data_IF_553378008232
#
_entry.id   IF_553378008232
#
_cell.length_a   1.000
_cell.length_b   1.000
_cell.length_c   1.000
_cell.angle_alpha   90.00
_cell.angle_beta   90.00
_cell.angle_gamma   90.00
#
_symmetry.space_group_name_H-M   'P 1'
#
loop_
_entity.id
_entity.type
_entity.pdbx_description
1 polymer ?
#
# COMPACT_ATOMS: atom_id res chain seq x y z
N UNK A 1 -47.91 29.47 -28.47
CA UNK A 1 -47.18 29.35 -26.90
C UNK A 1 -46.87 27.80 -26.41
N UNK A 2 -47.00 26.57 -27.48
CA UNK A 2 -46.61 25.38 -27.67
C UNK A 2 -44.92 25.52 -27.03
N UNK A 3 -44.18 26.35 -28.58
CA UNK A 3 -42.56 26.60 -28.32
C UNK A 3 -42.31 26.93 -27.35
N UNK A 4 -41.98 27.92 -26.22
CA UNK A 4 -41.79 28.34 -25.02
C UNK A 4 -42.32 27.09 -24.07
N UNK A 5 -42.98 26.51 -23.89
CA UNK A 5 -43.14 25.28 -22.97
C UNK A 5 -41.92 24.45 -23.19
N UNK A 6 -41.53 24.08 -24.07
CA UNK A 6 -40.64 23.30 -24.49
C UNK A 6 -39.36 23.51 -24.22
N UNK A 7 -39.12 25.08 -24.49
CA UNK A 7 -37.84 25.54 -24.01
C UNK A 7 -37.61 26.11 -22.59
N UNK A 8 -38.70 25.71 -21.58
CA UNK A 8 -38.83 25.84 -20.15
C UNK A 8 -38.72 24.89 -19.39
N UNK A 9 -39.23 23.62 -20.67
CA UNK A 9 -38.71 22.14 -19.55
C UNK A 9 -37.04 21.52 -20.18
N UNK A 10 -36.66 22.45 -21.04
CA UNK A 10 -35.32 21.95 -21.13
C UNK A 10 -34.33 22.70 -20.54
N UNK A 11 -34.95 23.69 -20.04
CA UNK A 11 -33.73 24.49 -19.32
C UNK A 11 -34.01 23.87 -17.70
N UNK A 12 -34.91 23.58 -17.47
CA UNK A 12 -35.28 23.06 -15.98
C UNK A 12 -34.65 21.57 -15.98
N UNK A 13 -35.22 20.57 -16.64
CA UNK A 13 -34.51 19.26 -17.14
C UNK A 13 -32.79 19.30 -16.23
N UNK A 14 -32.49 20.10 -17.59
CA UNK A 14 -30.87 20.32 -17.27
C UNK A 14 -29.68 20.94 -16.05
N UNK A 15 -31.02 21.85 -15.24
CA UNK A 15 -30.31 21.70 -13.81
C UNK A 15 -30.33 20.93 -12.57
N UNK A 16 -31.37 19.95 -13.13
CA UNK A 16 -31.98 19.10 -11.71
C UNK A 16 -31.09 17.77 -11.83
N UNK A 17 -30.54 17.70 -12.92
CA UNK A 17 -29.60 16.05 -13.33
C UNK A 17 -28.79 16.42 -13.13
N UNK A 18 -28.15 17.60 -12.94
CA UNK A 18 -26.54 18.05 -12.32
C UNK A 18 -26.59 17.96 -11.08
N UNK A 19 -27.91 18.17 -10.21
CA UNK A 19 -27.23 18.49 -8.81
C UNK A 19 -27.98 16.78 -8.22
N UNK A 20 -28.11 16.17 -8.86
CA UNK A 20 -28.66 14.39 -8.70
C UNK A 20 -27.10 13.84 -9.10
N UNK A 21 -26.30 14.13 -9.58
CA UNK A 21 -24.86 13.71 -9.94
C UNK A 21 -24.12 13.94 -8.60
N UNK A 22 -23.96 15.00 -8.40
CA UNK A 22 -22.86 15.62 -7.15
C UNK A 22 -23.67 14.54 -6.24
N UNK A 23 -24.98 14.84 -5.80
CA UNK A 23 -25.44 14.02 -4.12
C UNK A 23 -25.09 12.71 -4.61
N UNK A 24 -24.74 11.91 -4.98
CA UNK A 24 -24.42 10.19 -5.59
C UNK A 24 -22.96 10.42 -5.73
N UNK A 25 -22.28 11.49 -6.37
CA UNK A 25 -20.59 11.53 -5.85
C UNK A 25 -20.41 12.05 -4.54
N UNK A 26 -20.96 13.34 -3.84
CA UNK A 26 -20.61 13.41 -2.38
C UNK A 26 -20.90 11.98 -1.28
N UNK A 27 -22.21 11.45 -2.03
CA UNK A 27 -22.79 9.88 -1.17
C UNK A 27 -21.27 8.74 -1.32
N UNK A 28 -20.72 9.21 -2.65
CA UNK A 28 -19.96 8.19 -2.62
C UNK A 28 -17.97 8.42 -2.19
N UNK A 29 -18.10 9.57 -1.51
CA UNK A 29 -17.31 10.13 -1.61
C UNK A 29 -16.95 9.63 0.18
N UNK A 30 -18.23 10.20 0.78
CA UNK A 30 -19.26 10.51 2.36
C UNK A 30 -18.84 8.32 2.58
N UNK A 31 -18.92 8.18 1.51
CA UNK A 31 -19.18 6.39 1.95
C UNK A 31 -17.71 5.64 1.92
N UNK A 32 -16.62 6.30 0.50
CA UNK A 32 -15.22 6.11 1.00
C UNK A 32 -14.81 6.40 2.09
N UNK A 33 -14.41 7.70 2.27
CA UNK A 33 -14.26 8.02 3.47
C UNK A 33 -14.62 7.80 5.01
N UNK A 34 -15.88 7.23 5.70
CA UNK A 34 -16.40 6.37 6.11
C UNK A 34 -16.00 5.12 6.31
N UNK A 35 -15.75 4.31 4.73
CA UNK A 35 -15.15 2.95 4.83
C UNK A 35 -13.21 2.71 5.21
N UNK A 36 -12.79 3.85 4.82
CA UNK A 36 -10.96 4.31 4.62
C UNK A 36 -10.74 5.22 5.65
N UNK A 37 -11.82 6.05 5.99
CA UNK A 37 -11.08 7.00 7.29
C UNK A 37 -10.77 6.99 8.51
N UNK A 38 -9.67 7.19 8.66
CA UNK A 38 -9.26 7.21 9.95
C UNK A 38 -9.10 6.68 10.96
N UNK A 39 -9.03 5.35 11.10
CA UNK A 39 -8.77 4.04 11.75
C UNK A 39 -7.16 4.72 12.52
N UNK A 40 -6.55 5.47 13.61
CA UNK A 40 -5.44 5.53 13.86
C UNK A 40 -4.56 3.83 14.91
N UNK A 41 -4.09 3.67 14.23
CA UNK A 41 -2.51 2.60 14.48
C UNK A 41 -1.99 3.13 15.50
N UNK A 42 -1.55 3.80 16.33
CA UNK A 42 -0.76 4.02 17.19
C UNK A 42 -0.04 3.33 17.89
N UNK A 43 -1.08 2.05 18.55
CA UNK A 43 -0.44 1.29 19.36
C UNK A 43 -0.09 -0.21 18.74
N UNK A 44 0.18 0.03 17.21
CA UNK A 44 0.66 -1.22 16.57
C UNK A 44 2.18 -1.23 16.59
N UNK A 45 2.84 -2.31 17.03
CA UNK A 45 4.09 -2.07 17.61
C UNK A 45 4.85 -2.67 15.89
N UNK A 46 5.86 -1.58 15.61
CA UNK A 46 6.43 -1.78 14.18
C UNK A 46 7.35 -2.81 14.44
N UNK A 47 8.49 -2.74 15.55
CA UNK A 47 9.68 -3.45 16.02
C UNK A 47 9.17 -4.70 15.71
N UNK A 48 10.23 -5.32 15.46
CA UNK A 48 10.19 -6.64 14.67
C UNK A 48 9.50 -7.50 13.60
N UNK A 49 8.54 -6.13 13.08
CA UNK A 49 7.49 -6.80 11.91
C UNK A 49 8.50 -6.50 10.73
N UNK A 50 7.72 -7.64 9.66
CA UNK A 50 8.44 -7.92 8.50
C UNK A 50 7.12 -7.47 7.47
N UNK A 51 7.51 -6.65 6.19
CA UNK A 51 6.54 -6.19 5.46
C UNK A 51 7.46 -6.88 4.04
N UNK A 52 6.40 -7.35 2.82
CA UNK A 52 6.76 -8.02 1.41
C UNK A 52 6.11 -7.13 0.73
N UNK A 53 6.87 -6.75 -0.42
CA UNK A 53 6.49 -6.37 -1.65
C UNK A 53 6.89 -6.98 -2.66
N UNK A 54 6.24 -7.24 -3.57
CA UNK A 54 6.85 -8.26 -4.95
C UNK A 54 6.35 -7.46 -6.39
N UNK A 55 7.33 -7.44 -6.94
CA UNK A 55 7.51 -6.78 -8.69
C UNK A 55 7.72 -7.82 -9.51
N UNK A 56 7.12 -7.94 -10.49
CA UNK A 56 7.18 -8.87 -11.52
C UNK A 56 7.42 -8.06 -13.03
N UNK A 57 8.19 -8.43 -13.59
CA UNK A 57 8.85 -7.89 -14.83
C UNK A 57 8.83 -9.32 -15.64
N UNK A 58 9.21 -8.40 -16.98
CA UNK A 58 9.51 -9.38 -18.07
C UNK A 58 10.51 -10.33 -17.97
N UNK A 59 11.54 -10.02 -17.65
CA UNK A 59 13.11 -11.17 -17.66
C UNK A 59 13.12 -11.40 -16.39
N UNK A 60 12.79 -10.41 -15.05
CA UNK A 60 12.79 -10.50 -13.59
C UNK A 60 12.16 -10.49 -12.85
N UNK A 61 11.95 -11.27 -11.75
CA UNK A 61 10.82 -10.76 -10.28
C UNK A 61 11.76 -10.27 -9.39
N UNK A 62 11.19 -9.00 -8.53
CA UNK A 62 11.78 -8.89 -7.39
C UNK A 62 11.20 -8.51 -6.55
N UNK A 63 11.38 -9.41 -5.38
CA UNK A 63 11.15 -10.01 -4.05
C UNK A 63 11.99 -8.51 -2.71
N UNK A 64 10.96 -7.57 -1.84
CA UNK A 64 11.39 -6.36 -1.12
C UNK A 64 11.00 -6.46 -0.16
N UNK A 65 11.62 -7.05 1.32
CA UNK A 65 11.48 -7.38 2.50
C UNK A 65 11.90 -6.05 2.89
N UNK A 66 11.13 -5.54 4.35
CA UNK A 66 11.33 -4.86 5.01
C UNK A 66 10.91 -5.35 6.25
N UNK A 67 12.54 -5.12 7.26
CA UNK A 67 12.11 -5.35 8.66
C UNK A 67 12.18 -4.21 9.45
N UNK A 68 11.28 -4.03 10.29
CA UNK A 68 11.53 -2.98 11.45
C UNK A 68 12.15 -3.64 12.69
N UNK A 69 13.57 -2.88 12.68
CA UNK A 69 14.35 -3.40 14.01
C UNK A 69 14.08 -2.38 15.22
N UNK A 70 14.95 -2.77 16.18
CA UNK A 70 14.75 -1.62 16.98
C UNK A 70 15.73 -0.30 16.95
N UNK A 71 15.50 0.38 17.89
CA UNK A 71 16.27 1.47 18.13
C UNK A 71 15.66 2.45 16.54
N UNK A 72 14.43 2.70 15.94
CA UNK A 72 13.90 3.35 14.71
C UNK A 72 15.09 2.88 13.69
N UNK A 73 15.66 1.80 13.95
CA UNK A 73 16.64 1.23 12.44
C UNK A 73 15.30 0.37 11.65
N UNK A 74 15.56 0.62 10.33
CA UNK A 74 14.94 -0.74 9.22
C UNK A 74 16.10 -1.10 8.41
N UNK A 75 16.20 -2.73 8.08
CA UNK A 75 16.73 -3.62 7.41
C UNK A 75 15.78 -3.40 6.10
N UNK A 76 16.41 -3.43 4.57
CA UNK A 76 15.19 -4.01 3.53
C UNK A 76 16.82 -5.25 2.74
N UNK A 77 15.71 -6.40 2.64
CA UNK A 77 16.63 -7.06 2.13
C UNK A 77 15.77 -7.15 0.80
N UNK A 78 16.82 -6.89 -0.72
CA UNK A 78 15.92 -7.00 -2.12
C UNK A 78 16.72 -8.27 -2.58
N UNK A 79 15.58 -9.29 -3.14
CA UNK A 79 16.16 -10.51 -3.93
C UNK A 79 15.44 -10.13 -5.24
N UNK A 80 16.40 -10.37 -6.40
CA UNK A 80 15.90 -10.33 -7.39
C UNK A 80 16.51 -12.07 -8.36
N UNK A 81 15.45 -12.52 -8.67
CA UNK A 81 15.39 -13.61 -9.79
C UNK A 81 15.65 -13.45 -11.13
N UNK A 82 16.49 -13.33 -11.83
CA UNK A 82 16.19 -13.44 -13.35
C UNK A 82 15.94 -15.02 -13.64
N UNK A 83 14.28 -14.56 -14.95
CA UNK A 83 13.78 -15.17 -15.11
C UNK A 83 13.81 -16.26 -16.27
N UNK A 84 15.44 -16.09 -17.14
CA UNK A 84 15.51 -16.77 -17.99
C UNK A 84 16.46 -18.16 -17.76
N UNK A 85 17.59 -17.67 -16.57
CA UNK A 85 18.70 -18.37 -16.02
C UNK A 85 18.44 -18.86 -14.62
N UNK A 86 17.32 -18.38 -13.95
CA UNK A 86 17.04 -18.69 -12.35
C UNK A 86 18.58 -18.18 -11.62
N UNK A 87 18.85 -17.48 -12.04
CA UNK A 87 19.95 -16.91 -10.66
C UNK A 87 19.67 -15.90 -10.00
N UNK A 88 19.76 -15.81 -8.55
CA UNK A 88 19.49 -14.88 -7.28
C UNK A 88 20.42 -13.56 -7.12
N UNK A 89 19.97 -12.91 -7.17
CA UNK A 89 20.93 -11.93 -6.56
C UNK A 89 20.28 -11.19 -5.05
N UNK A 90 21.07 -10.79 -4.61
CA UNK A 90 20.30 -10.23 -3.32
C UNK A 90 21.01 -9.21 -2.80
N UNK A 91 20.46 -7.56 -2.18
CA UNK A 91 20.52 -6.67 -1.80
C UNK A 91 20.39 -6.36 -0.04
N UNK A 92 21.14 -6.12 0.79
CA UNK A 92 20.84 -5.50 1.77
C UNK A 92 21.02 -4.02 1.77
N UNK A 93 19.95 -3.47 2.30
CA UNK A 93 19.63 -1.66 2.60
C UNK A 93 19.66 -1.62 3.88
N UNK A 94 20.35 -0.65 4.43
CA UNK A 94 19.83 -0.13 6.21
C UNK A 94 19.70 1.09 6.31
N UNK A 95 19.18 1.49 7.18
CA UNK A 95 18.72 2.72 7.12
C UNK A 95 17.91 3.13 8.57
N UNK A 96 17.69 4.08 8.37
CA UNK A 96 16.21 4.84 9.30
C UNK A 96 14.65 4.88 9.33
N UNK A 97 13.76 5.40 10.02
CA UNK A 97 12.70 4.97 10.25
C UNK A 97 12.27 6.78 11.11
N UNK A 98 10.79 7.35 10.32
CA UNK A 98 10.55 8.01 11.36
C UNK A 98 8.64 8.07 10.89
N UNK A 99 8.30 7.92 12.43
CA UNK A 99 6.87 7.27 12.40
C UNK A 99 5.91 8.47 12.93
N UNK A 100 4.64 9.10 12.40
CA UNK A 100 3.50 9.87 12.65
C UNK A 100 2.22 9.41 12.46
N UNK A 101 2.00 9.05 13.42
CA UNK A 101 0.78 8.39 13.44
C UNK A 101 0.76 6.77 12.06
N UNK A 102 -0.17 6.33 11.19
CA UNK A 102 -0.32 5.68 10.39
C UNK A 102 0.79 5.95 9.48
N UNK A 103 1.11 7.24 9.34
CA UNK A 103 2.32 7.80 8.39
C UNK A 103 3.86 7.16 8.79
N UNK A 104 4.47 6.35 8.19
CA UNK A 104 5.94 5.72 8.36
C UNK A 104 6.61 6.39 7.19
N UNK A 105 7.67 6.98 7.31
CA UNK A 105 8.96 7.04 6.80
C UNK A 105 10.07 6.86 6.80
N UNK A 106 10.81 5.87 5.73
CA UNK A 106 12.11 5.37 6.12
C UNK A 106 12.53 5.89 4.39
N UNK A 107 14.09 5.67 5.06
CA UNK A 107 15.29 6.05 4.21
C UNK A 107 16.48 5.41 4.38
N UNK A 108 16.89 4.43 3.44
CA UNK A 108 17.58 3.60 3.76
C UNK A 108 18.84 4.46 3.09
N UNK A 109 20.26 4.21 3.68
CA UNK A 109 21.11 5.22 3.23
C UNK A 109 22.41 4.27 2.92
N UNK A 110 22.85 3.44 3.47
CA UNK A 110 23.36 2.15 3.27
C UNK A 110 23.21 0.26 2.56
N UNK A 111 23.96 0.37 1.51
CA UNK A 111 24.00 -0.86 0.94
C UNK A 111 25.42 -1.75 1.22
N UNK A 112 25.26 -3.29 2.32
CA UNK A 112 26.29 -3.41 2.12
C UNK A 112 27.07 -3.41 3.22
N UNK A 113 26.73 -2.71 4.05
CA UNK A 113 27.17 -1.30 5.38
C UNK A 113 28.24 -0.14 4.79
N UNK A 114 27.94 0.03 3.56
CA UNK A 114 28.63 1.27 2.62
C UNK A 114 27.45 2.17 2.63
N UNK A 115 27.73 3.71 3.00
CA UNK A 115 26.80 4.93 2.81
C UNK A 115 26.61 4.99 1.01
N UNK A 116 25.65 5.03 1.19
CA UNK A 116 25.15 5.27 -0.53
C UNK A 116 24.94 6.83 -0.97
N UNK A 117 25.44 7.31 -2.08
CA UNK A 117 25.50 8.24 -2.52
C UNK A 117 23.71 8.84 -2.58
N UNK A 118 23.24 8.03 -3.21
CA UNK A 118 21.52 8.24 -3.21
C UNK A 118 20.78 8.00 -2.06
N UNK A 119 20.17 7.90 -1.33
CA UNK A 119 19.66 7.32 -0.14
C UNK A 119 17.66 6.88 -1.21
N UNK A 120 17.66 5.66 -1.02
CA UNK A 120 16.00 5.20 -1.58
C UNK A 120 15.23 5.57 -0.26
N UNK A 121 13.82 6.01 -0.71
CA UNK A 121 13.34 6.23 0.26
C UNK A 121 11.80 5.84 -0.01
N UNK A 122 10.90 5.58 1.52
CA UNK A 122 9.64 5.29 0.97
C UNK A 122 8.76 5.66 1.85
N UNK A 123 7.34 6.08 1.49
CA UNK A 123 6.69 7.19 2.57
C UNK A 123 5.35 6.34 2.38
N UNK A 124 4.86 5.25 3.61
CA UNK A 124 4.25 4.24 3.45
C UNK A 124 2.90 4.88 4.35
N UNK A 125 1.71 4.57 3.88
CA UNK A 125 0.62 4.46 4.75
C UNK A 125 0.33 3.45 5.62
N UNK A 126 0.09 3.24 7.00
CA UNK A 126 -0.41 1.97 7.53
C UNK A 126 -1.59 1.56 7.72
N UNK A 127 -2.07 0.61 6.85
CA UNK A 127 -3.37 0.17 7.13
C UNK A 127 -3.41 -0.84 7.42
N UNK A 128 -5.42 -1.17 8.01
CA UNK A 128 -5.76 -2.90 8.01
C UNK A 128 -6.82 -2.99 7.66
N UNK A 129 -6.95 -4.10 7.01
CA UNK A 129 -7.98 -4.79 6.50
C UNK A 129 -7.83 -6.02 6.41
N UNK A 130 -9.57 -6.78 6.56
CA UNK A 130 -9.38 -8.50 6.19
C UNK A 130 -8.89 -9.05 7.50
N UNK A 131 -8.36 -8.27 8.68
CA UNK A 131 -7.36 -9.22 9.57
C UNK A 131 -6.16 -9.02 9.19
N UNK A 132 -5.43 -8.08 8.21
CA UNK A 132 -3.48 -8.05 8.27
C UNK A 132 -3.31 -6.59 8.10
N UNK A 133 -2.54 -6.43 9.03
CA UNK A 133 -1.61 -5.00 8.51
C UNK A 133 -1.22 -4.97 6.84
N UNK A 134 -1.01 -3.99 6.32
CA UNK A 134 -0.32 -3.58 4.99
C UNK A 134 0.10 -2.05 5.00
N UNK A 135 1.20 -1.48 4.52
CA UNK A 135 1.35 -0.32 4.07
C UNK A 135 1.26 -0.62 2.62
N UNK A 136 1.08 1.11 2.45
CA UNK A 136 0.60 1.47 0.97
C UNK A 136 1.39 2.42 0.97
N UNK A 137 2.42 2.59 -0.12
CA UNK A 137 3.60 3.19 -0.97
C UNK A 137 2.61 4.61 -1.29
N UNK A 138 2.74 5.87 -0.60
CA UNK A 138 2.11 6.91 -1.15
C UNK A 138 2.45 7.37 -2.06
N UNK A 139 3.63 7.13 -2.68
CA UNK A 139 3.85 7.72 -4.11
C UNK A 139 3.39 6.94 -5.20
N UNK A 140 3.74 5.53 -4.90
CA UNK A 140 3.70 4.28 -6.52
C UNK A 140 2.40 3.69 -6.24
N UNK A 141 1.66 3.57 -4.98
CA UNK A 141 0.55 2.94 -4.29
C UNK A 141 1.00 1.14 -4.43
N UNK A 142 2.06 1.31 -4.43
CA UNK A 142 2.52 -0.34 -3.94
C UNK A 142 2.33 -0.67 -2.61
N UNK A 143 1.96 -2.02 -2.55
CA UNK A 143 1.36 -2.97 -1.02
C UNK A 143 2.82 -3.50 -0.77
N UNK A 144 2.53 -3.14 0.68
CA UNK A 144 3.25 -4.30 1.32
C UNK A 144 2.83 -5.12 2.73
N UNK A 145 2.49 -6.23 2.34
CA UNK A 145 1.82 -7.45 3.15
C UNK A 145 2.55 -7.39 4.40
N UNK A 146 2.12 -7.16 5.68
CA UNK A 146 3.02 -8.29 6.77
C UNK A 146 3.26 -9.57 6.32
N UNK A 147 4.33 -10.42 6.88
CA UNK A 147 4.53 -11.72 6.41
C UNK A 147 4.02 -12.57 7.42
N UNK A 148 3.67 -12.55 8.05
CA UNK A 148 3.30 -13.01 9.52
C UNK A 148 1.86 -13.81 8.91
N UNK A 149 0.76 -12.79 7.93
CA UNK A 149 -0.01 -12.86 7.58
C UNK A 149 -0.66 -13.98 6.09
N UNK A 150 0.78 -14.30 5.74
CA UNK A 150 1.37 -15.32 4.51
C UNK A 150 1.36 -16.25 4.82
N UNK A 151 1.96 -16.73 5.81
CA UNK A 151 1.80 -18.16 6.45
C UNK A 151 0.51 -18.41 6.72
N UNK A 152 0.00 -17.70 7.77
CA UNK A 152 -1.21 -18.18 8.12
C UNK A 152 -2.09 -18.56 7.04
N UNK A 153 -1.87 -17.89 6.06
CA UNK A 153 -2.46 -18.23 5.04
C UNK A 153 -2.17 -19.83 4.37
N UNK A 154 -1.18 -19.61 4.22
CA UNK A 154 -0.84 -21.43 3.93
C UNK A 154 -0.82 -22.43 4.49
N UNK A 155 -0.82 -22.34 5.38
CA UNK A 155 -1.18 -23.23 6.96
C UNK A 155 -3.16 -23.99 6.30
N UNK A 156 -3.42 -22.46 6.21
CA UNK A 156 -5.09 -23.09 6.23
C UNK A 156 -5.49 -23.52 4.66
N UNK A 157 -4.88 -23.40 3.33
CA UNK A 157 -4.67 -24.04 2.32
C UNK A 157 -3.95 -25.14 2.84
N UNK A 158 -2.99 -25.83 3.12
CA UNK A 158 -2.94 -26.98 3.47
C UNK A 158 -3.77 -28.11 4.10
N UNK A 159 -4.13 -27.36 4.98
CA UNK A 159 -5.56 -28.46 6.01
C UNK A 159 -6.36 -28.65 5.37
N UNK A 160 -7.06 -27.52 4.42
CA UNK A 160 -7.57 -28.29 3.49
C UNK A 160 -7.81 -28.93 2.36
N UNK A 161 -6.60 -29.06 1.76
CA UNK A 161 -6.37 -30.13 0.90
C UNK A 161 -5.75 -31.75 1.55
N UNK A 162 -5.61 -31.98 2.63
CA UNK A 162 -5.62 -33.06 3.71
C UNK A 162 -6.80 -33.65 4.15
N UNK A 163 -8.46 -32.87 4.17
CA UNK A 163 -9.62 -33.34 3.90
C UNK A 163 -10.21 -33.69 2.87
#
# INVERSE_FOLDING_TARGET
>A
MKKILLVLTLITAGTIVQAQSYGAIIKRLDRLSSENSGKDYDEFILEGKKFINVKDSIDHSEKHILEFRPNNQVTMIEIIEDKSTKQEYSNIFTGDIVRNHNAVSIRLDKLEDKAMSYPLTYNLLLSHRKGYYYFTNINTREKWIEIHYLDKTKESKKVQKRK
#
